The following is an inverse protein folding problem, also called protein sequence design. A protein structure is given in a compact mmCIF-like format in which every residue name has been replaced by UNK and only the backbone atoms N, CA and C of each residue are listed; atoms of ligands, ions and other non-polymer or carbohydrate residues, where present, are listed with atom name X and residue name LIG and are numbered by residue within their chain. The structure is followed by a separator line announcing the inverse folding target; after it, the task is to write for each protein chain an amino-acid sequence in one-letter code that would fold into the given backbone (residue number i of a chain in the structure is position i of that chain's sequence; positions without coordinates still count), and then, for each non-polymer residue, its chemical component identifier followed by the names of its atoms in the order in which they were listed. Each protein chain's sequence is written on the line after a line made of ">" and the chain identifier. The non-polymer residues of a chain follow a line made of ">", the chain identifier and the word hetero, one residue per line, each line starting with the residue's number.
data_IF_223707173921
#
_entry.id   IF_223707173921
#
_cell.length_a   1.000
_cell.length_b   1.000
_cell.length_c   1.000
_cell.angle_alpha   90.00
_cell.angle_beta   90.00
_cell.angle_gamma   90.00
#
_symmetry.space_group_name_H-M   'P 1'
#
loop_
_entity.id
_entity.type
_entity.pdbx_description
1 polymer ?
#
# COMPACT_ATOMS: atom_id res chain seq x y z
N UNK A 1 34.58 10.21 11.39
CA UNK A 1 33.11 10.43 10.57
C UNK A 1 32.81 9.85 9.43
N UNK A 2 31.83 9.03 9.86
CA UNK A 2 30.92 8.55 8.21
C UNK A 2 30.86 9.42 7.51
N UNK A 3 30.96 9.41 6.13
CA UNK A 3 30.39 10.03 4.75
C UNK A 3 29.49 10.26 5.07
N UNK A 4 28.43 11.87 4.73
CA UNK A 4 27.52 11.96 4.65
C UNK A 4 27.32 12.21 3.37
N UNK A 5 26.64 12.18 2.25
CA UNK A 5 26.00 12.03 0.98
C UNK A 5 24.32 12.98 0.92
N UNK A 6 24.39 14.00 0.71
CA UNK A 6 22.59 14.44 0.63
C UNK A 6 22.53 14.71 -0.97
N UNK A 7 21.84 14.25 -1.59
CA UNK A 7 20.95 14.68 -2.72
C UNK A 7 20.05 15.74 -2.88
N UNK A 8 19.52 16.21 -3.91
CA UNK A 8 18.65 16.97 -4.43
C UNK A 8 16.89 16.89 -4.03
N UNK A 9 15.85 17.41 -3.29
CA UNK A 9 14.70 17.10 -2.54
C UNK A 9 14.91 15.70 -1.77
N UNK A 10 16.06 14.89 -0.83
CA UNK A 10 16.08 14.84 0.07
C UNK A 10 16.52 14.73 1.50
N UNK A 11 15.54 14.80 2.54
CA UNK A 11 15.61 15.71 3.82
C UNK A 11 16.90 15.00 4.87
N UNK A 12 17.06 13.91 4.32
CA UNK A 12 18.33 12.95 4.83
C UNK A 12 19.34 12.70 4.27
N UNK A 13 20.92 12.45 4.73
CA UNK A 13 21.81 12.12 4.19
C UNK A 13 21.33 10.14 3.38
N UNK A 14 21.99 9.91 2.42
CA UNK A 14 21.71 8.50 2.05
C UNK A 14 22.34 7.23 2.96
N UNK A 15 22.83 7.64 4.00
CA UNK A 15 24.11 6.71 4.61
C UNK A 15 22.57 6.23 5.97
N UNK A 16 22.34 7.90 5.99
CA UNK A 16 21.49 7.58 7.68
C UNK A 16 19.80 6.90 7.01
N UNK A 17 19.69 7.40 5.76
CA UNK A 17 18.07 6.86 5.95
C UNK A 17 18.24 5.14 5.16
N UNK A 18 19.71 4.65 5.01
CA UNK A 18 19.91 3.60 4.53
C UNK A 18 20.19 2.73 5.50
N UNK A 19 20.45 2.91 6.79
CA UNK A 19 21.26 2.51 7.86
C UNK A 19 19.60 2.24 8.75
N UNK A 20 19.06 3.40 8.68
CA UNK A 20 17.84 3.69 9.62
C UNK A 20 16.40 2.54 8.81
N UNK A 21 16.18 2.43 7.52
CA UNK A 21 15.63 1.59 7.38
C UNK A 21 16.25 -0.11 7.02
N UNK A 22 17.32 -0.19 7.02
CA UNK A 22 17.66 -1.87 7.58
C UNK A 22 17.46 -2.14 8.74
N UNK A 23 17.48 -1.72 9.75
CA UNK A 23 17.44 -1.58 11.06
C UNK A 23 16.11 -1.80 11.28
N UNK A 24 15.26 -1.13 10.89
CA UNK A 24 13.89 -1.25 10.87
C UNK A 24 13.47 -2.65 10.50
N UNK A 25 13.53 -2.84 9.46
CA UNK A 25 13.42 -4.41 8.35
C UNK A 25 13.61 -5.17 9.36
N UNK A 26 15.42 -5.49 10.21
CA UNK A 26 15.48 -6.00 10.69
C UNK A 26 14.92 -6.30 12.16
N UNK A 27 14.16 -5.31 12.59
CA UNK A 27 13.69 -5.36 14.08
C UNK A 27 12.29 -5.99 13.58
N UNK A 28 11.58 -5.81 12.50
CA UNK A 28 10.30 -6.93 12.36
C UNK A 28 10.92 -8.11 11.50
N UNK A 29 11.86 -8.59 11.74
CA UNK A 29 12.09 -10.03 11.23
C UNK A 29 12.01 -10.05 9.95
N UNK A 30 12.47 -8.82 9.22
CA UNK A 30 12.67 -8.91 7.62
C UNK A 30 14.16 -8.66 7.48
N UNK A 31 14.47 -9.52 6.72
CA UNK A 31 16.67 -9.82 6.19
C UNK A 31 16.47 -9.90 4.52
N UNK A 32 16.62 -8.27 4.21
CA UNK A 32 16.90 -8.20 2.93
C UNK A 32 17.92 -8.94 2.68
N UNK A 33 18.30 -9.70 1.08
CA UNK A 33 19.20 -9.08 0.46
C UNK A 33 19.12 -8.52 -0.64
N UNK A 34 20.49 -8.45 -1.37
CA UNK A 34 20.87 -7.91 -2.35
C UNK A 34 20.83 -8.38 -3.41
N UNK A 35 19.90 -8.95 -3.93
CA UNK A 35 20.24 -10.65 -5.21
C UNK A 35 20.73 -9.81 -6.49
N UNK A 36 20.83 -8.18 -7.29
CA UNK A 36 21.15 -7.99 -8.34
C UNK A 36 21.64 -6.78 -8.70
N UNK A 37 22.68 -6.19 -9.15
CA UNK A 37 23.15 -4.95 -8.95
C UNK A 37 23.13 -4.50 -11.01
N UNK A 38 23.22 -3.67 -11.32
CA UNK A 38 22.96 -3.29 -12.58
C UNK A 38 24.28 -1.75 -12.55
N UNK A 39 25.00 -1.36 -13.41
CA UNK A 39 25.41 0.34 -13.28
C UNK A 39 25.61 -0.23 -15.46
N UNK A 40 24.45 -0.07 -15.95
CA UNK A 40 24.89 0.02 -17.80
C UNK A 40 25.67 1.21 -18.37
N UNK A 41 25.30 2.38 -17.43
CA UNK A 41 26.18 3.87 -17.99
C UNK A 41 26.46 4.41 -16.70
N UNK A 42 27.68 5.51 -17.03
CA UNK A 42 28.28 6.62 -15.85
C UNK A 42 26.61 6.88 -15.31
N UNK A 43 26.46 7.21 -14.03
CA UNK A 43 25.34 7.67 -13.18
C UNK A 43 24.25 6.98 -13.42
N UNK A 44 23.92 5.73 -13.93
CA UNK A 44 22.59 5.03 -14.01
C UNK A 44 23.11 3.71 -13.18
N UNK A 45 21.97 3.58 -11.97
CA UNK A 45 22.48 2.39 -11.30
C UNK A 45 21.00 1.54 -10.80
N UNK A 46 20.55 0.51 -10.98
CA UNK A 46 19.65 -0.42 -10.30
C UNK A 46 19.97 -1.38 -9.50
N UNK A 47 19.14 -1.90 -8.52
CA UNK A 47 19.07 -3.13 -7.37
C UNK A 47 17.94 -3.09 -7.86
N UNK A 48 17.93 -5.18 -7.26
CA UNK A 48 17.07 -5.71 -7.23
C UNK A 48 17.18 -6.27 -5.67
N UNK A 49 16.17 -6.00 -4.75
CA UNK A 49 16.16 -6.39 -3.07
C UNK A 49 15.00 -7.36 -3.45
N UNK A 50 15.17 -8.48 -2.38
CA UNK A 50 13.96 -9.30 -1.58
C UNK A 50 14.32 -9.43 -0.27
N UNK A 51 13.07 -10.03 0.30
CA UNK A 51 13.12 -10.77 1.67
C UNK A 51 13.63 -12.35 1.36
N UNK A 52 14.80 -12.69 2.56
CA UNK A 52 15.07 -14.15 2.50
C UNK A 52 14.12 -15.35 2.28
N UNK A 53 13.13 -14.94 3.37
CA UNK A 53 12.50 -15.54 3.60
C UNK A 53 11.08 -16.00 2.77
N UNK A 54 10.35 -14.46 2.18
CA UNK A 54 9.74 -15.07 1.52
C UNK A 54 10.03 -14.13 -0.29
N UNK A 55 10.26 -14.85 -1.05
CA UNK A 55 10.61 -14.47 -2.79
C UNK A 55 9.48 -13.34 -3.34
N UNK A 56 8.10 -13.34 -2.64
CA UNK A 56 7.61 -13.01 -3.38
C UNK A 56 7.41 -11.70 -2.79
N UNK A 57 8.11 -11.01 -1.70
CA UNK A 57 8.25 -9.36 -1.20
C UNK A 57 9.47 -9.05 -1.96
N UNK A 58 9.49 -8.12 -2.83
CA UNK A 58 10.58 -7.76 -3.71
C UNK A 58 10.50 -6.20 -4.04
N UNK A 59 11.76 -5.43 -4.07
CA UNK A 59 11.56 -3.80 -4.93
C UNK A 59 12.29 -4.16 -5.19
N UNK A 60 12.30 -3.04 -6.61
CA UNK A 60 13.30 -2.34 -7.36
C UNK A 60 13.86 -0.79 -6.96
N UNK A 61 15.22 -0.61 -6.59
CA UNK A 61 15.50 0.97 -6.80
C UNK A 61 16.55 0.81 -8.07
N UNK A 62 16.30 2.40 -8.34
CA UNK A 62 17.26 3.55 -9.04
C UNK A 62 18.04 4.69 -8.34
N UNK A 63 18.98 4.95 -9.14
CA UNK A 63 19.74 5.60 -8.72
C UNK A 63 20.50 6.63 -9.52
N UNK A 64 21.69 7.64 -9.21
CA UNK A 64 22.51 8.02 -10.06
C UNK A 64 23.65 7.58 -9.29
N UNK A 65 23.78 6.92 -7.91
CA UNK A 65 24.75 6.32 -7.18
C UNK A 65 24.24 5.06 -6.74
N UNK A 66 25.51 4.12 -6.28
CA UNK A 66 24.97 2.84 -5.32
C UNK A 66 23.90 3.12 -4.20
N UNK A 67 24.38 4.09 -3.61
CA UNK A 67 23.85 4.67 -2.38
C UNK A 67 22.30 4.93 -2.51
N UNK A 68 22.57 6.55 -3.53
CA UNK A 68 20.64 6.18 -4.08
C UNK A 68 19.87 5.40 -4.44
N UNK A 69 20.63 4.08 -5.51
CA UNK A 69 19.77 3.18 -5.82
C UNK A 69 19.60 2.04 -4.70
N UNK A 70 20.77 2.07 -3.56
CA UNK A 70 19.49 1.01 -2.66
C UNK A 70 18.81 1.72 -1.28
N UNK A 71 19.04 3.33 -1.49
CA UNK A 71 17.88 3.39 -0.64
C UNK A 71 16.63 3.90 -1.45
N UNK A 72 16.57 3.88 -2.84
CA UNK A 72 15.30 3.80 -3.04
C UNK A 72 14.48 2.32 -3.19
N UNK A 73 15.11 1.56 -3.30
CA UNK A 73 15.21 -0.06 -3.21
C UNK A 73 14.07 -0.11 -1.81
N UNK A 74 15.35 0.44 -1.11
CA UNK A 74 14.53 0.26 0.56
C UNK A 74 13.52 0.89 0.78
N UNK A 75 13.04 2.23 0.07
CA UNK A 75 12.29 3.34 0.00
C UNK A 75 10.87 2.18 -0.04
N UNK A 76 11.30 2.45 -1.59
CA UNK A 76 9.83 1.23 -2.31
C UNK A 76 9.27 0.23 -1.49
N UNK A 77 10.44 -0.59 -0.86
CA UNK A 77 9.98 -1.75 0.31
C UNK A 77 9.22 -1.16 1.38
N UNK A 78 9.48 -0.03 2.10
CA UNK A 78 8.63 0.35 3.02
C UNK A 78 7.11 0.98 2.63
N UNK A 79 7.13 1.38 1.41
CA UNK A 79 6.42 2.10 0.65
C UNK A 79 4.92 1.06 0.18
N UNK A 80 5.51 -0.47 -0.39
CA UNK A 80 5.03 -1.59 -0.51
C UNK A 80 4.02 -2.36 0.96
N UNK A 81 5.34 -2.47 1.73
CA UNK A 81 4.72 -3.14 3.06
C UNK A 81 3.80 -2.14 3.81
N UNK A 82 3.80 -0.88 3.55
CA UNK A 82 2.73 -0.27 4.77
C UNK A 82 1.80 -0.03 4.19
N UNK A 83 1.76 -0.30 2.62
CA UNK A 83 0.60 -0.21 1.58
C UNK A 83 0.29 -1.86 1.53
N UNK A 84 0.55 -2.58 2.44
CA UNK A 84 -0.06 -4.44 2.06
C UNK A 84 0.08 -4.54 0.69
N UNK A 85 0.80 -3.87 0.11
CA UNK A 85 0.51 -4.24 -1.68
C UNK A 85 1.34 -5.64 -2.34
N UNK A 86 2.16 -6.00 -2.00
CA UNK A 86 2.87 -7.47 -1.62
C UNK A 86 1.88 -8.28 -1.71
N UNK A 87 0.62 -7.98 -0.64
CA UNK A 87 -0.08 -8.92 -0.67
C UNK A 87 -1.52 -8.54 -1.57
N UNK A 88 -1.42 -7.47 -2.35
CA UNK A 88 -2.86 -7.22 -2.93
C UNK A 88 -3.65 -8.15 -4.04
N UNK A 89 -3.01 -9.02 -4.28
CA UNK A 89 -3.09 -9.86 -4.93
C UNK A 89 -3.72 -11.25 -4.72
N UNK A 90 -3.70 -11.49 -3.50
CA UNK A 90 -3.85 -12.92 -2.91
C UNK A 90 -5.04 -12.68 -1.75
N UNK A 91 -5.98 -13.97 -1.72
CA UNK A 91 -6.53 -13.97 -1.03
C UNK A 91 -5.61 -14.52 0.90
N UNK A 92 -5.71 -13.99 1.89
CA UNK A 92 -5.19 -14.01 2.62
C UNK A 92 -5.92 -15.07 3.72
N UNK A 93 -7.03 -16.17 3.52
CA UNK A 93 -6.98 -17.33 4.02
C UNK A 93 -7.95 -17.04 5.26
N UNK A 94 -9.07 -18.03 5.53
CA UNK A 94 -10.13 -17.74 6.44
C UNK A 94 -9.90 -17.04 8.19
N UNK A 95 -8.35 -17.83 8.64
CA UNK A 95 -8.13 -16.90 9.44
C UNK A 95 -8.14 -15.65 10.05
N UNK A 96 -6.91 -14.94 8.67
CA UNK A 96 -7.01 -13.46 8.54
C UNK A 96 -8.30 -12.43 8.59
N UNK A 97 -9.40 -13.19 7.46
CA UNK A 97 -10.45 -12.76 7.22
C UNK A 97 -11.47 -13.17 8.35
N UNK A 98 -11.12 -13.93 9.45
CA UNK A 98 -12.13 -13.20 10.22
C UNK A 98 -11.20 -12.53 11.61
N UNK A 99 -10.20 -12.63 11.36
CA UNK A 99 -9.09 -11.75 12.46
C UNK A 99 -9.77 -10.40 12.69
N UNK A 100 -9.43 -9.81 14.11
CA UNK A 100 -9.91 -8.61 14.57
C UNK A 100 -9.87 -7.26 12.99
N UNK A 101 -9.05 -7.23 12.11
CA UNK A 101 -8.67 -6.17 11.27
C UNK A 101 -8.22 -7.13 9.74
N UNK A 102 -8.56 -7.37 8.80
CA UNK A 102 -7.61 -7.85 7.85
C UNK A 102 -6.77 -6.42 6.95
N UNK A 103 -6.78 -5.57 6.55
CA UNK A 103 -5.61 -4.45 6.53
C UNK A 103 -5.34 -3.74 7.35
N UNK A 104 -6.00 -3.00 8.16
CA UNK A 104 -6.09 -1.91 9.13
C UNK A 104 -6.13 -1.79 10.48
N UNK A 105 -6.06 -1.81 11.62
CA UNK A 105 -6.32 -1.80 12.77
C UNK A 105 -7.70 -0.41 13.22
N UNK A 106 -7.62 0.91 12.12
CA UNK A 106 -8.64 1.41 11.74
C UNK A 106 -9.57 1.32 10.54
N UNK A 107 -9.13 0.02 9.82
CA UNK A 107 -10.69 -0.38 8.89
C UNK A 107 -11.75 -0.22 9.04
N UNK A 108 -12.92 -0.04 8.61
CA UNK A 108 -14.43 -0.33 8.78
C UNK A 108 -14.94 -1.39 7.76
N UNK A 109 -16.28 -2.05 8.57
CA UNK A 109 -16.85 -2.97 7.72
C UNK A 109 -17.96 -2.63 7.47
N UNK A 110 -18.49 -2.34 6.31
CA UNK A 110 -20.12 -2.09 5.86
C UNK A 110 -20.81 -3.19 5.29
N UNK A 111 -22.31 -3.07 6.11
CA UNK A 111 -22.86 -4.04 5.20
C UNK A 111 -24.47 -3.39 5.33
N UNK A 112 -25.13 -3.96 4.51
CA UNK A 112 -26.74 -4.13 4.52
C UNK A 112 -27.53 -4.94 5.47
N UNK A 113 -28.01 -4.92 6.52
CA UNK A 113 -28.79 -5.96 6.77
C UNK A 113 -30.38 -5.55 6.61
N UNK A 114 -30.69 -5.76 5.05
CA UNK A 114 -32.15 -5.28 5.04
C UNK A 114 -33.02 -6.84 4.77
N UNK A 115 -34.34 -6.85 4.72
CA UNK A 115 -35.18 -7.56 4.73
C UNK A 115 -35.34 -8.58 3.67
N UNK A 116 -34.68 -8.29 2.35
CA UNK A 116 -34.81 -8.71 1.32
C UNK A 116 -32.99 -8.93 1.12
N UNK A 117 -32.93 -9.75 0.12
CA UNK A 117 -31.18 -10.25 -0.44
C UNK A 117 -31.09 -9.09 -2.09
N UNK A 118 -31.77 -8.68 -2.08
CA UNK A 118 -32.10 -6.94 -3.12
C UNK A 118 -31.62 -5.92 -1.89
N UNK A 119 -32.06 -5.75 -0.87
CA UNK A 119 -31.64 -5.13 0.42
C UNK A 119 -30.28 -5.25 0.69
N UNK A 120 -30.08 -6.40 0.74
CA UNK A 120 -28.51 -6.70 1.21
C UNK A 120 -27.42 -6.40 0.13
N UNK A 121 -27.73 -6.17 -0.98
CA UNK A 121 -26.59 -5.82 -1.89
C UNK A 121 -26.70 -4.70 -2.58
N UNK A 122 -27.25 -3.91 -1.59
CA UNK A 122 -26.96 -2.60 -2.24
C UNK A 122 -25.71 -2.40 -1.59
N UNK A 123 -25.28 -1.27 -2.11
CA UNK A 123 -24.16 -0.63 -1.59
C UNK A 123 -24.42 0.38 -0.17
N UNK A 124 -23.93 -0.05 0.74
CA UNK A 124 -23.94 0.59 2.12
C UNK A 124 -24.07 2.04 2.25
N UNK A 125 -24.60 2.84 3.37
CA UNK A 125 -24.06 4.13 3.35
C UNK A 125 -23.06 4.41 3.96
N UNK A 126 -22.21 5.77 3.60
CA UNK A 126 -20.86 6.25 4.27
C UNK A 126 -19.57 5.61 3.92
N UNK A 127 -19.67 4.84 2.97
CA UNK A 127 -18.47 4.72 1.49
C UNK A 127 -18.69 6.21 0.71
N UNK A 128 -17.54 6.52 0.67
CA UNK A 128 -17.24 7.28 -0.60
C UNK A 128 -18.00 8.51 -0.38
N UNK A 129 -18.06 9.37 -1.27
CA UNK A 129 -18.97 10.51 -1.23
C UNK A 129 -19.59 10.63 -2.57
N UNK A 130 -20.68 11.64 -2.49
CA UNK A 130 -21.42 11.75 -4.45
C UNK A 130 -20.96 11.85 -4.84
N UNK A 131 -19.59 12.88 -5.16
CA UNK A 131 -18.84 13.05 -6.28
C UNK A 131 -17.81 11.78 -6.49
N UNK A 132 -17.61 11.29 -5.52
CA UNK A 132 -16.99 9.51 -6.14
C UNK A 132 -17.48 8.59 -6.72
N UNK A 133 -18.85 8.98 -5.97
CA UNK A 133 -20.04 7.45 -6.53
C UNK A 133 -20.28 8.26 -7.92
N UNK A 134 -20.49 9.44 -8.33
CA UNK A 134 -20.99 10.23 -9.76
C UNK A 134 -19.62 9.61 -10.48
N UNK A 135 -18.26 8.99 -10.00
CA UNK A 135 -17.23 9.16 -10.86
C UNK A 135 -17.07 7.55 -11.09
N UNK A 136 -17.54 6.44 -10.21
CA UNK A 136 -17.18 5.10 -10.29
C UNK A 136 -18.65 4.57 -10.60
N UNK A 137 -19.42 5.03 -10.40
CA UNK A 137 -20.58 4.25 -10.40
C UNK A 137 -22.27 5.35 -11.40
N UNK A 138 -21.43 6.29 -12.66
CA UNK A 138 -22.32 6.97 -13.10
C UNK A 138 -24.19 6.77 -13.39
N UNK A 139 -24.00 5.25 -13.67
CA UNK A 139 -25.42 4.47 -13.86
C UNK A 139 -25.70 3.61 -13.18
N UNK A 140 -25.18 3.96 -12.08
CA UNK A 140 -25.76 3.36 -10.32
C UNK A 140 -26.22 1.61 -10.49
N UNK A 141 -25.28 1.35 -10.72
CA UNK A 141 -25.50 -0.08 -11.31
C UNK A 141 -24.23 -1.11 -10.52
N UNK A 142 -23.71 -0.23 -9.70
CA UNK A 142 -22.52 -1.35 -8.91
C UNK A 142 -23.78 -1.78 -7.56
N UNK A 143 -23.39 -2.84 -7.31
CA UNK A 143 -23.75 -4.05 -6.05
C UNK A 143 -22.96 -3.62 -4.94
N UNK A 144 -23.08 -4.00 -3.89
CA UNK A 144 -21.97 -4.41 -2.54
C UNK A 144 -21.34 -5.39 -2.89
N UNK A 145 -21.67 -6.60 -3.79
CA UNK A 145 -21.20 -7.92 -3.39
C UNK A 145 -20.46 -7.72 -4.97
N UNK A 146 -20.25 -6.43 -6.08
CA UNK A 146 -19.40 -6.59 -6.92
C UNK A 146 -17.67 -5.88 -6.04
N UNK A 147 -17.89 -5.35 -5.23
CA UNK A 147 -16.84 -4.28 -4.61
C UNK A 147 -16.00 -5.04 -3.17
N UNK A 148 -16.48 -6.71 -2.64
CA UNK A 148 -15.76 -7.18 -1.92
C UNK A 148 -14.20 -6.87 -2.33
N UNK A 149 -13.26 -7.13 -1.20
CA UNK A 149 -11.83 -7.00 -1.23
C UNK A 149 -11.49 -8.64 -1.66
N UNK A 150 -10.80 -8.70 -2.02
CA UNK A 150 -9.81 -10.41 -2.43
C UNK A 150 -9.65 -10.80 -1.47
N UNK A 151 -8.97 -9.75 -0.44
CA UNK A 151 -8.26 -10.43 0.53
C UNK A 151 -8.67 -11.12 1.73
N UNK A 152 -9.99 -10.39 1.65
CA UNK A 152 -10.81 -11.49 2.86
C UNK A 152 -11.76 -12.55 2.31
N UNK A 153 -11.96 -12.68 1.31
CA UNK A 153 -13.23 -13.65 0.37
C UNK A 153 -14.09 -13.15 -0.30
N UNK A 154 -15.43 -13.85 0.45
CA UNK A 154 -16.65 -13.61 -0.25
C UNK A 154 -17.73 -12.72 -0.23
N UNK A 155 -17.21 -12.00 1.38
CA UNK A 155 -17.87 -10.98 1.33
C UNK A 155 -18.62 -10.92 2.68
N UNK A 156 -18.41 -12.10 3.23
CA UNK A 156 -19.26 -12.67 4.45
C UNK A 156 -19.60 -11.64 5.69
N UNK A 157 -18.47 -10.83 5.72
CA UNK A 157 -18.45 -9.86 6.83
C UNK A 157 -18.28 -8.17 6.07
N UNK A 158 -18.71 -7.86 4.67
CA UNK A 158 -18.87 -6.75 4.29
C UNK A 158 -17.76 -6.25 3.60
N UNK A 159 -18.40 -4.89 2.78
CA UNK A 159 -17.15 -4.67 2.27
C UNK A 159 -16.21 -3.52 3.26
N UNK A 160 -14.87 -4.25 2.85
CA UNK A 160 -13.82 -3.37 3.76
C UNK A 160 -13.56 -1.97 3.61
N UNK A 161 -13.17 -1.44 3.74
CA UNK A 161 -12.97 0.21 3.64
C UNK A 161 -11.93 0.82 4.44
N UNK A 162 -10.89 1.59 4.19
CA UNK A 162 -9.90 2.48 5.05
C UNK A 162 -10.32 3.94 5.26
N UNK A 163 -9.90 4.63 5.81
CA UNK A 163 -10.02 5.87 5.71
C UNK A 163 -9.06 7.12 4.82
N UNK A 164 -9.66 7.74 4.29
CA UNK A 164 -8.78 8.56 3.61
C UNK A 164 -8.71 10.06 3.60
N UNK A 165 -8.21 10.97 3.63
CA UNK A 165 -8.41 12.32 4.18
C UNK A 165 -8.38 13.15 2.82
N UNK A 166 -9.42 13.61 2.75
CA UNK A 166 -9.64 14.62 1.64
C UNK A 166 -9.30 15.75 2.12
N UNK A 167 -7.72 16.64 1.31
CA UNK A 167 -6.97 17.37 1.62
C UNK A 167 -7.42 18.89 1.63
N UNK A 168 -8.85 19.08 0.56
CA UNK A 168 -9.95 20.31 0.73
C UNK A 168 -10.99 20.65 1.86
N UNK A 169 -10.64 19.95 2.77
CA UNK A 169 -11.58 19.59 4.09
C UNK A 169 -11.26 19.33 5.15
N UNK A 170 -10.34 17.98 5.27
CA UNK A 170 -9.52 17.19 5.81
C UNK A 170 -10.95 16.25 6.51
N UNK A 171 -12.01 16.03 5.52
CA UNK A 171 -12.81 14.82 5.66
C UNK A 171 -12.66 13.53 5.67
N UNK A 172 -12.41 12.61 6.28
CA UNK A 172 -11.98 11.18 6.45
C UNK A 172 -13.27 10.49 5.30
N UNK A 173 -12.96 10.40 4.29
CA UNK A 173 -13.80 8.79 3.41
C UNK A 173 -13.23 8.04 3.62
N UNK A 174 -14.69 7.09 3.72
CA UNK A 174 -14.35 5.67 3.91
C UNK A 174 -13.98 4.92 2.43
N UNK A 175 -13.01 4.89 1.44
CA UNK A 175 -12.37 4.13 0.37
C UNK A 175 -12.75 2.77 0.59
N UNK A 176 -13.73 1.98 -0.25
CA UNK A 176 -13.55 0.38 -0.45
C UNK A 176 -12.26 0.08 -0.88
N UNK A 177 -11.61 -0.90 -0.40
CA UNK A 177 -10.57 -1.62 -0.55
C UNK A 177 -10.23 -2.34 -2.13
N UNK A 178 -11.35 -2.69 -2.12
CA UNK A 178 -11.75 -3.32 -3.67
C UNK A 178 -11.74 -2.03 -4.55
N UNK A 179 -12.18 -0.78 -4.52
CA UNK A 179 -11.79 0.66 -5.45
C UNK A 179 -10.06 0.46 -5.24
N UNK A 180 -10.27 0.66 -4.37
CA UNK A 180 -8.28 1.09 -4.07
C UNK A 180 -7.09 -0.18 -5.07
N UNK A 181 -7.64 -1.65 -4.66
CA UNK A 181 -6.61 -2.49 -5.66
C UNK A 181 -7.29 -2.41 -7.04
N UNK A 182 -8.21 -2.24 -7.78
CA UNK A 182 -8.90 -2.53 -8.65
C UNK A 182 -7.97 -0.74 -9.73
N UNK A 183 -8.45 0.18 -9.05
CA UNK A 183 -8.66 1.42 -10.03
C UNK A 183 -7.00 1.75 -9.90
N UNK A 184 -6.60 1.87 -8.87
CA UNK A 184 -5.21 2.40 -8.20
C UNK A 184 -4.05 1.47 -8.11
N UNK A 185 -3.97 0.55 -7.80
CA UNK A 185 -2.81 -0.51 -7.76
C UNK A 185 -1.65 0.16 -6.86
N UNK A 186 -0.55 -0.22 -7.22
CA UNK A 186 0.27 0.76 -6.75
C UNK A 186 0.92 2.06 -6.94
N UNK A 187 -0.24 2.79 -8.15
CA UNK A 187 0.00 4.28 -8.12
C UNK A 187 -0.42 5.48 -7.19
N UNK A 188 0.70 6.11 -6.51
CA UNK A 188 0.66 7.06 -5.75
C UNK A 188 0.68 6.64 -4.70
N UNK A 189 1.78 5.30 -4.52
CA UNK A 189 2.34 5.42 -3.15
C UNK A 189 3.18 5.53 -2.93
N UNK A 190 4.05 6.44 -1.89
CA UNK A 190 5.58 6.73 -1.32
C UNK A 190 5.57 6.51 0.09
N UNK A 191 7.02 6.05 -0.20
CA UNK A 191 7.80 6.46 1.11
C UNK A 191 8.73 7.54 1.21
N UNK A 192 9.01 7.79 2.32
CA UNK A 192 10.07 9.14 2.31
C UNK A 192 10.91 9.30 4.40
N UNK A 193 12.24 10.25 4.26
CA UNK A 193 12.17 10.07 5.90
C UNK A 193 11.21 11.02 6.39
N UNK A 194 10.95 11.97 5.65
CA UNK A 194 9.42 12.72 6.42
C UNK A 194 8.40 12.47 5.31
N UNK A 195 6.95 13.00 6.60
CA UNK A 195 5.69 13.05 5.58
C UNK A 195 5.84 14.22 4.81
N UNK A 196 6.16 14.77 3.82
CA UNK A 196 6.50 16.11 2.82
C UNK A 196 7.56 14.98 1.65
N UNK A 197 8.44 15.11 2.22
CA UNK A 197 9.34 14.13 1.49
C UNK A 197 8.87 12.60 0.70
N UNK A 198 7.85 12.27 1.37
CA UNK A 198 6.75 11.00 0.41
C UNK A 198 5.94 11.91 -0.05
#
# INVERSE_FOLDING_TARGET
>A
MSMKTHIKGKDLALEESIDSMLEKLRALNIDIEEASWLNPVPNVFSVHIRDKDCDLMFTNGKGTTKKSCLASALGEYFERLSCNYFFADFYLGENFANAEFVHYPNERWFKNDGPSQIDNDKIPDGLLDEKLWDYYDPDKELTASKIFDTNSGTGERGICACPYQRQRDNKDIWFPINIIGNSYVSNGMSAGNTKNEA
#
